data_IF_672605247490
#
_entry.id   IF_672605247490
#
_cell.length_a   1.000
_cell.length_b   1.000
_cell.length_c   1.000
_cell.angle_alpha   90.00
_cell.angle_beta   90.00
_cell.angle_gamma   90.00
#
_symmetry.space_group_name_H-M   'P 1'
#
loop_
_entity.id
_entity.type
_entity.pdbx_description
1 polymer ?
#
# COMPACT_ATOMS: atom_id res chain seq x y z
N UNK A 1 14.38 -3.53 7.99
CA UNK A 1 15.10 -3.55 7.06
C UNK A 1 14.73 -4.27 6.45
N UNK A 2 13.85 -4.35 4.97
CA UNK A 2 13.42 -5.26 4.51
C UNK A 2 14.36 -6.59 3.88
N UNK A 3 13.98 -7.79 3.70
CA UNK A 3 14.94 -8.82 3.43
C UNK A 3 15.66 -8.12 1.94
N UNK A 4 15.40 -7.51 1.07
CA UNK A 4 15.11 -6.98 -0.06
C UNK A 4 16.20 -5.25 -0.24
N UNK A 5 16.64 -5.07 1.23
CA UNK A 5 17.52 -4.04 1.02
C UNK A 5 17.07 -2.49 1.30
N UNK A 6 14.99 -2.24 0.92
CA UNK A 6 14.67 -1.41 0.61
C UNK A 6 14.29 -0.78 2.42
N UNK A 7 13.64 0.79 2.25
CA UNK A 7 13.37 1.17 3.51
C UNK A 7 11.70 0.64 3.07
N UNK A 8 11.52 -0.16 4.70
CA UNK A 8 10.06 -0.04 4.69
C UNK A 8 9.58 0.99 5.31
N UNK A 9 8.58 1.39 4.83
CA UNK A 9 7.43 2.63 5.19
C UNK A 9 7.37 2.29 6.86
N UNK A 10 7.64 3.53 7.73
CA UNK A 10 7.63 3.64 8.86
C UNK A 10 6.30 4.01 9.96
N UNK A 11 5.25 3.68 10.81
CA UNK A 11 4.29 4.02 11.81
C UNK A 11 3.81 4.92 11.05
N UNK A 12 4.47 5.97 10.99
CA UNK A 12 3.81 7.03 9.96
C UNK A 12 2.82 6.99 9.01
N UNK A 13 3.72 6.24 8.21
CA UNK A 13 2.74 5.79 6.57
C UNK A 13 1.77 4.82 6.84
N UNK A 14 2.06 4.33 7.68
CA UNK A 14 0.54 3.83 8.10
C UNK A 14 -0.39 4.36 8.49
N UNK A 15 -0.46 5.17 9.98
CA UNK A 15 -1.23 5.80 10.51
C UNK A 15 -2.00 6.74 9.15
N UNK A 16 -0.87 7.20 8.43
CA UNK A 16 -1.85 8.14 7.29
C UNK A 16 -2.28 7.66 6.74
N UNK A 17 -2.05 6.10 5.54
CA UNK A 17 -2.79 5.11 5.18
C UNK A 17 -4.38 4.91 6.03
N UNK A 18 -4.14 4.49 7.15
CA UNK A 18 -5.51 4.70 7.84
C UNK A 18 -6.27 5.43 8.00
N UNK A 19 -5.53 6.71 8.37
CA UNK A 19 -6.64 7.51 8.40
C UNK A 19 -7.17 8.18 6.75
N UNK A 20 -6.66 8.37 6.27
CA UNK A 20 -7.44 8.89 4.67
C UNK A 20 -8.26 7.66 4.10
N UNK A 21 -8.27 6.30 4.05
CA UNK A 21 -9.55 5.38 4.49
C UNK A 21 -10.36 5.70 5.74
N UNK A 22 -10.26 6.21 6.70
CA UNK A 22 -11.35 6.30 7.65
C UNK A 22 -12.13 7.43 7.10
N UNK A 23 -11.37 8.41 6.54
CA UNK A 23 -12.39 9.63 6.49
C UNK A 23 -12.82 9.30 4.85
N UNK A 24 -12.40 8.51 3.97
CA UNK A 24 -13.08 8.11 2.84
C UNK A 24 -13.89 7.54 3.13
N UNK A 25 -13.93 6.00 3.77
CA UNK A 25 -15.07 5.34 3.79
C UNK A 25 -15.74 5.07 5.58
N UNK A 26 -17.07 4.94 5.46
CA UNK A 26 -17.90 4.76 6.71
C UNK A 26 -17.72 3.42 7.22
N UNK A 27 -17.10 3.02 8.33
CA UNK A 27 -16.70 1.85 9.57
C UNK A 27 -15.79 0.91 8.28
N UNK A 28 -14.98 1.08 8.14
CA UNK A 28 -13.93 0.80 7.65
C UNK A 28 -12.91 -0.40 8.54
N UNK A 29 -13.17 -1.59 7.05
CA UNK A 29 -12.33 -2.39 7.94
C UNK A 29 -11.09 -2.94 7.31
N UNK A 30 -9.43 -3.12 7.84
CA UNK A 30 -8.37 -3.41 7.35
C UNK A 30 -8.04 -4.55 7.53
N UNK A 31 -7.64 -4.55 5.89
CA UNK A 31 -7.15 -6.29 6.09
C UNK A 31 -5.16 -6.65 6.25
N UNK A 32 -4.44 -7.12 6.70
CA UNK A 32 -3.55 -6.84 6.45
C UNK A 32 -2.81 -8.22 6.43
N UNK A 33 -1.94 -8.69 4.90
CA UNK A 33 -1.12 -9.26 4.48
C UNK A 33 0.44 -8.97 5.07
N UNK A 34 1.19 -9.63 5.51
CA UNK A 34 2.82 -9.60 5.33
C UNK A 34 3.43 -10.47 5.64
N UNK A 35 4.97 -10.73 5.10
CA UNK A 35 6.08 -11.87 5.18
C UNK A 35 6.51 -11.89 6.86
N UNK A 36 6.27 -10.65 7.39
CA UNK A 36 6.29 -10.82 9.08
C UNK A 36 5.13 -10.08 9.86
N UNK A 37 4.16 -11.23 9.93
CA UNK A 37 3.08 -10.91 11.18
C UNK A 37 3.67 -10.39 12.48
N UNK A 38 4.41 -10.75 12.61
CA UNK A 38 5.25 -10.31 14.15
C UNK A 38 5.23 -8.70 14.19
N UNK A 39 5.99 -8.12 13.15
CA UNK A 39 6.41 -6.84 12.99
C UNK A 39 5.25 -5.89 12.78
N UNK A 40 4.58 -6.76 11.85
CA UNK A 40 2.96 -6.21 11.31
C UNK A 40 2.30 -5.77 12.34
N UNK A 41 1.81 -7.27 13.43
CA UNK A 41 0.99 -6.92 15.02
C UNK A 41 1.77 -5.96 15.23
N UNK A 42 2.87 -5.53 15.88
CA UNK A 42 3.17 -4.56 16.49
C UNK A 42 3.01 -3.45 15.96
N UNK A 43 3.09 -2.88 14.60
CA UNK A 43 2.98 -1.73 14.19
C UNK A 43 1.06 -1.18 14.45
N UNK A 44 0.38 -2.21 13.97
CA UNK A 44 -1.19 -1.51 14.22
C UNK A 44 -1.60 -2.18 15.79
N UNK A 45 -1.04 -2.29 16.61
CA UNK A 45 -1.36 -3.15 17.66
C UNK A 45 -2.32 -2.13 18.79
N UNK A 46 -2.75 -1.00 17.70
CA UNK A 46 -3.60 -0.35 19.17
C UNK A 46 -4.61 0.33 18.07
N UNK A 47 -4.96 -0.70 16.64
CA UNK A 47 -6.06 -0.33 15.54
C UNK A 47 -6.95 -1.39 16.13
N UNK A 48 -8.13 -1.34 16.39
CA UNK A 48 -9.18 -2.14 16.48
C UNK A 48 -10.41 -2.65 15.14
N UNK A 49 -9.98 -2.18 14.13
CA UNK A 49 -10.56 -2.32 12.88
C UNK A 49 -9.46 -2.95 12.02
N UNK A 50 -8.48 -3.22 12.71
CA UNK A 50 -7.08 -3.92 11.97
C UNK A 50 -7.63 -5.55 12.03
N UNK A 51 -7.61 -6.39 10.55
CA UNK A 51 -7.29 -7.86 10.73
C UNK A 51 -5.72 -8.40 9.99
N UNK A 52 -5.43 -9.22 10.54
CA UNK A 52 -4.24 -9.98 9.76
C UNK A 52 -4.60 -11.42 9.59
N UNK A 53 -4.22 -11.56 7.88
CA UNK A 53 -4.55 -12.65 7.26
C UNK A 53 -3.08 -14.14 7.81
N UNK A 54 -3.72 -14.88 8.20
CA UNK A 54 -3.23 -15.72 8.76
C UNK A 54 -3.04 -17.12 6.94
N UNK A 55 -3.49 -16.82 6.64
CA UNK A 55 -3.13 -17.99 5.11
C UNK A 55 -1.81 -18.42 5.33
N UNK A 56 -1.59 -19.53 4.38
CA UNK A 56 -0.30 -19.84 4.16
C UNK A 56 0.85 -19.91 2.96
N UNK A 57 -0.27 -19.39 2.28
CA UNK A 57 0.00 -18.93 0.95
C UNK A 57 -0.09 -17.54 -0.10
N UNK A 58 0.74 -17.28 -0.51
CA UNK A 58 0.58 -15.61 -1.02
C UNK A 58 -0.08 -15.24 -2.11
N UNK A 59 -0.89 -16.74 -2.63
CA UNK A 59 -1.76 -16.32 -3.73
C UNK A 59 -3.43 -15.85 -3.12
N UNK A 60 -3.16 -16.71 -1.82
CA UNK A 60 -4.60 -16.74 -0.96
C UNK A 60 -4.60 -15.39 -0.63
N UNK A 61 -3.64 -14.45 0.20
CA UNK A 61 -3.41 -13.18 0.52
C UNK A 61 -3.60 -12.75 -0.66
N UNK A 62 -2.97 -12.26 -1.67
CA UNK A 62 -3.11 -11.59 -3.10
C UNK A 62 -4.67 -11.56 -3.65
N UNK A 63 -4.79 -12.83 -3.61
CA UNK A 63 -6.82 -13.00 -3.92
C UNK A 63 -7.78 -12.34 -3.06
N UNK A 64 -7.78 -12.03 -1.60
CA UNK A 64 -8.27 -11.24 -0.39
C UNK A 64 -7.69 -9.85 -0.97
N UNK A 65 -6.64 -10.05 -0.64
CA UNK A 65 -6.52 -7.86 -1.06
C UNK A 65 -6.91 -7.59 -2.38
N UNK A 66 -6.83 -8.47 -3.27
CA UNK A 66 -7.36 -8.24 -4.31
C UNK A 66 -9.11 -7.89 -4.45
N UNK A 67 -9.90 -8.24 -3.46
CA UNK A 67 -10.86 -8.49 -2.89
C UNK A 67 -11.62 -7.20 -2.55
N UNK A 68 -10.85 -6.33 -1.78
CA UNK A 68 -10.24 -5.17 -1.28
C UNK A 68 -11.06 -4.14 -2.30
N UNK A 69 -12.22 -3.42 -1.57
CA UNK A 69 -12.56 -1.84 -2.48
C UNK A 69 -11.88 -1.09 -2.39
N UNK A 70 -10.17 -1.09 -1.68
CA UNK A 70 -9.50 -0.31 -1.93
C UNK A 70 -7.97 -0.87 -1.20
N UNK A 71 -6.98 -0.72 -2.33
CA UNK A 71 -5.43 -1.16 -1.46
C UNK A 71 -4.71 -0.20 -0.56
N UNK A 72 -3.94 -0.65 0.48
CA UNK A 72 -2.62 -0.16 0.55
C UNK A 72 -1.36 -0.67 0.32
N UNK A 73 -0.38 -0.11 -0.42
CA UNK A 73 0.96 -0.96 -0.66
C UNK A 73 2.15 -0.25 -0.29
N UNK A 74 3.12 -1.46 0.47
CA UNK A 74 4.51 -0.65 0.81
C UNK A 74 5.17 -0.92 -0.60
N UNK A 75 6.46 -1.16 -0.49
CA UNK A 75 7.58 -1.42 -1.50
C UNK A 75 7.32 -2.73 -1.72
N UNK A 76 7.22 -3.06 -2.62
CA UNK A 76 7.10 -4.68 -3.48
C UNK A 76 6.30 -4.78 -4.53
N UNK A 77 6.45 -6.15 -5.20
CA UNK A 77 5.57 -6.69 -6.39
C UNK A 77 3.98 -7.10 -5.65
N UNK A 78 4.04 -7.85 -4.18
CA UNK A 78 3.20 -7.97 -3.76
C UNK A 78 2.23 -6.89 -3.91
N UNK A 79 2.29 -6.39 -2.85
CA UNK A 79 2.10 -5.36 -2.48
C UNK A 79 1.17 -4.62 -4.36
N UNK A 80 2.09 -4.57 -5.13
CA UNK A 80 1.39 -4.00 -6.57
C UNK A 80 0.74 -4.41 -7.43
N UNK A 81 0.99 -6.17 -7.16
CA UNK A 81 -0.05 -6.80 -7.96
C UNK A 81 -1.45 -7.09 -7.16
N UNK A 82 -1.35 -6.75 -5.92
CA UNK A 82 -2.57 -6.87 -5.07
C UNK A 82 -3.73 -5.27 -5.52
N UNK A 83 -2.67 -4.69 -5.49
CA UNK A 83 -3.54 -3.06 -5.62
C UNK A 83 -4.00 -3.04 -7.42
N UNK A 84 -3.19 -3.77 -8.21
CA UNK A 84 -3.48 -3.69 -9.92
C UNK A 84 -4.82 -4.62 -9.94
N UNK A 85 -5.04 -5.71 -9.05
CA UNK A 85 -6.03 -6.32 -9.44
C UNK A 85 -7.10 -6.18 -8.51
N UNK A 86 -7.63 -5.35 -7.67
CA UNK A 86 -8.40 -5.22 -6.90
C UNK A 86 -9.00 -3.44 -7.56
N UNK A 87 -8.81 -3.08 -8.65
CA UNK A 87 -9.51 -1.61 -9.30
C UNK A 87 -9.93 -0.73 -8.82
N UNK A 88 -9.91 -0.74 -7.20
CA UNK A 88 -10.30 0.52 -6.17
C UNK A 88 -8.96 1.46 -6.24
N UNK A 89 -9.07 2.01 -5.04
CA UNK A 89 -8.23 3.48 -4.57
C UNK A 89 -6.80 2.16 -4.39
N UNK A 90 -5.85 2.91 -4.98
CA UNK A 90 -4.48 2.21 -4.18
C UNK A 90 -3.89 3.55 -4.34
N UNK A 91 -3.37 3.36 -3.03
CA UNK A 91 -2.26 4.19 -1.96
C UNK A 91 -1.16 3.60 -1.70
N UNK A 92 -0.14 4.25 -2.16
CA UNK A 92 1.63 3.82 -1.69
C UNK A 92 2.29 4.55 -1.47
N UNK A 93 3.94 4.07 -0.46
CA UNK A 93 4.40 5.22 0.25
C UNK A 93 5.69 5.92 -0.85
N UNK A 94 5.27 7.02 -0.36
CA UNK A 94 6.52 8.30 -1.53
C UNK A 94 7.71 8.60 -0.93
N UNK A 95 8.17 7.66 -0.29
CA UNK A 95 9.38 7.77 0.66
C UNK A 95 10.59 7.32 -0.04
N UNK A 96 9.96 6.27 -1.28
CA UNK A 96 10.91 5.79 -1.94
C UNK A 96 11.61 6.63 -3.12
N UNK A 97 13.02 7.32 -2.87
CA UNK A 97 13.91 7.68 -3.75
C UNK A 97 14.38 6.28 -4.22
N UNK A 98 13.43 5.51 -4.94
CA UNK A 98 13.90 4.66 -6.14
C UNK A 98 13.29 5.43 -7.42
N UNK A 99 14.66 6.16 -7.36
CA UNK A 99 14.64 6.82 -8.91
C UNK A 99 14.21 5.73 -10.63
N UNK A 100 14.41 4.19 -9.87
CA UNK A 100 14.67 3.31 -11.56
C UNK A 100 14.28 2.00 -10.31
N UNK A 101 12.88 1.25 -10.33
CA UNK A 101 12.69 0.27 -10.42
C UNK A 101 11.91 0.03 -11.53
N UNK A 102 12.20 -0.36 -12.55
CA UNK A 102 11.31 -0.64 -14.33
C UNK A 102 10.26 -1.30 -14.25
N UNK A 103 10.12 -2.12 -13.18
CA UNK A 103 9.16 -3.08 -13.06
C UNK A 103 8.27 -3.22 -12.41
N UNK A 104 7.92 -2.32 -11.58
CA UNK A 104 7.32 -1.58 -10.75
C UNK A 104 6.61 -0.55 -9.99
N UNK A 105 6.77 0.37 -11.08
CA UNK A 105 6.52 1.91 -10.64
C UNK A 105 5.28 1.88 -11.31
N UNK A 106 4.23 3.17 -11.52
CA UNK A 106 2.97 2.93 -12.01
C UNK A 106 3.63 3.94 -12.98
N UNK A 107 4.95 4.54 -12.97
CA UNK A 107 5.33 5.29 -14.18
C UNK A 107 5.72 4.03 -15.55
N UNK A 108 6.37 3.18 -15.07
CA UNK A 108 6.77 2.45 -16.80
C UNK A 108 5.76 1.64 -17.41
N UNK A 109 4.81 1.51 -17.18
CA UNK A 109 3.18 1.46 -17.87
C UNK A 109 2.43 2.76 -18.32
N UNK A 110 2.54 3.49 -18.19
CA UNK A 110 1.72 4.23 -18.70
C UNK A 110 0.57 4.92 -17.89
N UNK A 111 -0.24 5.77 -18.35
CA UNK A 111 -1.33 6.45 -17.80
C UNK A 111 -2.58 5.63 -17.68
N UNK A 112 -2.22 4.78 -18.71
CA UNK A 112 -3.41 3.26 -18.84
C UNK A 112 -3.71 2.70 -17.47
N UNK A 113 -4.51 2.48 -16.16
CA UNK A 113 -4.59 1.87 -15.59
C UNK A 113 -4.26 2.40 -14.04
N UNK A 114 -3.60 3.30 -14.11
CA UNK A 114 -3.08 3.68 -12.70
C UNK A 114 -3.59 4.97 -12.17
N UNK A 115 -4.98 5.77 -12.96
CA UNK A 115 -6.20 6.79 -12.76
C UNK A 115 -5.93 7.03 -11.12
N UNK A 116 -6.37 5.73 -10.59
CA UNK A 116 -7.00 4.97 -8.77
C UNK A 116 -5.57 5.24 -8.07
N UNK A 117 -4.52 5.22 -8.56
CA UNK A 117 -3.44 5.52 -7.52
C UNK A 117 -2.77 6.77 -7.28
N UNK A 118 -2.67 6.67 -5.85
CA UNK A 118 -2.06 7.84 -4.89
C UNK A 118 -1.01 7.52 -4.44
N UNK A 119 -0.41 8.51 -4.29
CA UNK A 119 1.04 8.72 -3.13
C UNK A 119 1.12 9.14 -2.10
N UNK A 120 1.29 8.85 -0.99
CA UNK A 120 0.84 9.58 0.01
C UNK A 120 2.67 9.57 0.48
N UNK A 121 2.94 10.83 1.19
CA UNK A 121 4.43 10.85 1.84
C UNK A 121 4.18 10.34 3.56
N UNK A 122 4.83 10.15 4.10
CA UNK A 122 4.91 9.45 5.42
C UNK A 122 4.71 10.71 6.49
N UNK A 123 5.07 11.98 5.89
CA UNK A 123 4.39 13.36 6.80
C UNK A 123 2.97 13.39 6.88
N UNK A 124 2.19 11.95 5.91
CA UNK A 124 0.95 12.84 5.76
C UNK A 124 0.58 13.46 4.54
N UNK A 125 1.14 14.31 3.95
CA UNK A 125 1.28 15.11 2.90
C UNK A 125 0.92 14.38 1.25
N UNK A 126 -0.04 14.70 0.42
CA UNK A 126 -0.33 13.66 -0.86
C UNK A 126 0.62 14.28 -1.62
N UNK A 127 1.06 13.78 -2.99
CA UNK A 127 1.63 14.19 -3.98
C UNK A 127 0.78 15.21 -4.45
N UNK A 128 1.20 16.25 -4.84
CA UNK A 128 0.66 17.36 -5.70
C UNK A 128 0.08 16.54 -6.83
N UNK A 129 -0.60 16.57 -8.15
CA UNK A 129 -1.41 16.21 -9.34
C UNK A 129 -0.33 16.58 -10.20
N UNK A 130 0.42 17.67 -9.95
CA UNK A 130 1.84 17.65 -10.69
C UNK A 130 3.02 16.92 -10.60
N UNK A 131 3.53 16.38 -9.45
CA UNK A 131 4.11 14.87 -9.33
C UNK A 131 3.45 13.56 -10.02
N UNK A 132 1.71 13.29 -9.92
CA UNK A 132 1.50 12.63 -10.73
C UNK A 132 1.63 12.36 -12.15
N UNK A 133 1.23 14.12 -13.07
CA UNK A 133 1.54 14.55 -14.29
C UNK A 133 3.48 14.11 -14.57
N UNK A 134 4.33 14.62 -13.61
CA UNK A 134 5.41 14.44 -14.05
C UNK A 134 5.93 13.41 -13.61
N UNK A 135 5.31 11.79 -13.49
CA UNK A 135 5.71 10.68 -13.03
C UNK A 135 5.05 9.74 -14.51
#
# INVERSE_FOLDING_TARGET
RSKLGGWVPGQKYYQAVLQHYREKFTDPVFIVASDDLGHAKANFAQEDDVIFTELNSDVEDIALLASCSATAMTVGSFGWWAGFLSGGEVVYSLLTRFKETPDAHPISLGPLGYENWRGIFANGTHASRKYQDDL
#
